data_IF_534446896821
#
_entry.id   IF_534446896821
#
_cell.length_a   1.000
_cell.length_b   1.000
_cell.length_c   1.000
_cell.angle_alpha   90.00
_cell.angle_beta   90.00
_cell.angle_gamma   90.00
#
_symmetry.space_group_name_H-M   'P 1'
#
loop_
_entity.id
_entity.type
_entity.pdbx_description
1 polymer ?
#
# COMPACT_ATOMS: atom_id res chain seq x y z
N UNK A 1 10.05 -9.71 11.92
CA UNK A 1 9.69 -10.89 11.63
C UNK A 1 7.96 -11.01 11.16
N UNK A 2 7.25 -11.82 10.41
CA UNK A 2 6.22 -11.18 9.47
C UNK A 2 5.07 -11.81 10.61
N UNK A 3 4.19 -11.27 11.36
CA UNK A 3 2.97 -11.66 11.43
C UNK A 3 2.01 -12.32 10.88
N UNK A 4 1.63 -13.07 10.79
CA UNK A 4 0.25 -13.72 9.89
C UNK A 4 -1.43 -13.68 10.18
N UNK A 5 -1.09 -13.20 11.35
CA UNK A 5 -2.53 -12.97 12.09
C UNK A 5 -3.29 -11.52 12.00
N UNK A 6 -2.51 -10.69 10.93
CA UNK A 6 -2.59 -9.27 11.19
C UNK A 6 -2.70 -8.98 9.56
N UNK A 7 -2.38 -9.78 8.86
CA UNK A 7 -2.77 -9.47 7.61
C UNK A 7 -2.62 -10.96 6.77
N UNK A 8 -3.65 -10.71 5.46
CA UNK A 8 -3.47 -12.61 5.01
C UNK A 8 -3.39 -12.27 3.79
N UNK A 9 -2.15 -12.58 3.25
CA UNK A 9 -1.92 -12.85 1.81
C UNK A 9 -2.59 -13.91 1.02
N UNK A 10 -3.63 -13.56 0.75
CA UNK A 10 -4.21 -14.64 -0.61
C UNK A 10 -3.47 -14.50 -1.82
N UNK A 11 -3.07 -15.90 -2.23
CA UNK A 11 -2.65 -15.86 -3.59
C UNK A 11 -3.40 -16.20 -4.68
N UNK A 12 -3.89 -15.30 -5.54
CA UNK A 12 -5.31 -15.64 -6.28
C UNK A 12 -5.24 -16.22 -7.51
N UNK A 13 -3.61 -15.95 -7.97
CA UNK A 13 -3.26 -16.58 -9.15
C UNK A 13 -1.56 -16.20 -9.04
N UNK A 14 -0.86 -17.43 -9.89
CA UNK A 14 0.54 -17.22 -9.80
C UNK A 14 1.42 -15.72 -10.19
N UNK A 15 0.27 -14.29 -10.39
CA UNK A 15 0.77 -13.56 -10.36
C UNK A 15 0.31 -12.23 -9.32
N UNK A 16 -1.03 -12.86 -8.88
CA UNK A 16 -1.86 -11.93 -8.18
C UNK A 16 -1.88 -12.44 -6.72
N UNK A 17 -1.80 -11.15 -5.84
CA UNK A 17 -2.10 -11.28 -4.60
C UNK A 17 -2.94 -10.64 -4.08
N UNK A 18 -3.94 -10.90 -3.34
CA UNK A 18 -4.87 -10.04 -2.36
C UNK A 18 -3.97 -9.66 -1.24
N UNK A 19 -4.27 -9.00 -0.42
CA UNK A 19 -3.90 -8.33 1.10
C UNK A 19 -5.27 -8.23 1.75
N UNK A 20 -5.36 -9.02 2.38
CA UNK A 20 -6.44 -8.35 3.81
C UNK A 20 -5.99 -8.14 4.86
N UNK A 21 -6.27 -6.58 5.55
CA UNK A 21 -6.29 -6.50 6.07
C UNK A 21 -7.27 -5.89 7.25
N UNK A 22 -7.04 -5.77 8.26
CA UNK A 22 -7.85 -5.38 9.68
C UNK A 22 -7.92 -4.09 9.63
N UNK A 23 -7.78 -3.35 9.20
CA UNK A 23 -8.21 -1.73 8.94
C UNK A 23 -8.82 -1.38 7.83
N UNK A 24 -9.82 -0.60 7.75
CA UNK A 24 -10.21 -0.12 6.57
C UNK A 24 -9.74 0.75 5.42
N UNK A 25 -8.95 0.85 5.64
CA UNK A 25 -7.58 2.01 5.92
C UNK A 25 -7.01 1.84 4.53
N UNK A 26 -6.21 2.10 3.29
CA UNK A 26 -5.18 1.71 2.88
C UNK A 26 -3.97 2.32 2.71
N UNK A 27 -4.24 3.62 3.61
CA UNK A 27 -2.92 4.04 3.96
C UNK A 27 -3.18 5.32 4.48
N UNK A 28 -1.89 5.95 6.13
CA UNK A 28 -2.61 7.34 6.40
C UNK A 28 -1.76 7.88 6.97
N UNK A 29 -1.73 9.06 7.32
CA UNK A 29 -0.74 9.80 7.69
C UNK A 29 -1.16 10.18 9.11
N UNK A 30 0.10 9.87 9.84
CA UNK A 30 0.74 9.97 11.53
C UNK A 30 1.79 10.96 11.55
N UNK A 31 1.70 12.00 12.21
CA UNK A 31 2.85 12.57 13.28
C UNK A 31 3.84 11.43 14.03
N UNK A 32 5.11 11.79 14.27
CA UNK A 32 5.64 11.54 15.23
C UNK A 32 6.08 12.46 16.06
N UNK A 33 6.72 12.30 16.91
CA UNK A 33 7.14 13.00 18.45
C UNK A 33 7.63 14.23 17.72
N UNK A 34 8.84 14.21 16.55
CA UNK A 34 8.97 15.61 16.01
C UNK A 34 8.17 16.15 15.31
N UNK A 35 6.46 15.87 14.88
CA UNK A 35 5.91 16.90 14.13
C UNK A 35 6.02 16.53 12.66
N UNK A 36 7.18 15.32 12.13
CA UNK A 36 7.61 15.15 11.06
C UNK A 36 6.09 13.92 10.41
N UNK A 37 5.55 14.38 9.52
CA UNK A 37 4.30 13.17 8.81
C UNK A 37 4.87 11.65 8.78
N UNK A 38 4.05 10.99 8.48
CA UNK A 38 4.83 9.90 8.41
C UNK A 38 3.37 9.34 7.48
N UNK A 39 3.92 8.56 6.79
CA UNK A 39 2.65 7.07 5.78
C UNK A 39 2.98 6.21 6.66
N UNK A 40 1.86 5.88 6.89
CA UNK A 40 1.88 4.34 7.36
C UNK A 40 0.43 3.64 7.05
N UNK A 41 0.99 2.25 6.38
CA UNK A 41 -0.07 1.50 6.17
C UNK A 41 -0.31 0.69 7.54
N UNK A 42 -1.83 0.07 7.51
CA UNK A 42 -2.07 -0.91 8.46
C UNK A 42 -1.33 -1.51 9.02
N UNK A 43 -0.99 -1.80 10.80
CA UNK A 43 -0.59 -2.92 11.51
C UNK A 43 1.22 -2.08 11.47
N UNK A 44 1.01 -0.73 11.49
CA UNK A 44 2.38 -0.25 11.89
C UNK A 44 3.67 -0.34 11.16
N UNK A 45 3.42 -0.38 9.45
CA UNK A 45 4.40 -0.28 8.39
C UNK A 45 4.85 1.15 8.39
N UNK A 46 5.90 1.12 8.42
CA UNK A 46 5.90 2.75 8.15
C UNK A 46 6.76 2.80 7.06
N UNK A 47 6.07 3.76 6.07
CA UNK A 47 7.09 3.70 4.26
C UNK A 47 8.11 4.78 4.32
N UNK A 48 7.64 5.86 4.94
CA UNK A 48 8.91 7.13 4.94
C UNK A 48 8.39 8.45 5.72
N UNK A 49 8.73 8.81 5.96
CA UNK A 49 8.91 10.73 6.84
C UNK A 49 8.78 11.54 5.99
N UNK A 50 8.00 12.92 5.91
CA UNK A 50 7.79 13.92 5.34
C UNK A 50 8.06 14.98 6.41
N UNK A 51 8.28 16.23 6.00
CA UNK A 51 8.05 17.41 6.91
C UNK A 51 6.96 18.35 6.90
N UNK A 52 5.86 17.81 5.87
CA UNK A 52 4.64 18.20 5.64
C UNK A 52 3.46 17.20 5.65
N UNK A 53 2.40 17.65 6.14
CA UNK A 53 1.20 16.38 5.77
C UNK A 53 0.59 16.50 4.06
N UNK A 54 0.88 17.52 3.30
CA UNK A 54 0.98 17.49 2.14
C UNK A 54 2.03 16.43 1.63
N UNK A 55 2.86 16.89 2.00
CA UNK A 55 3.60 15.73 0.79
C UNK A 55 3.35 14.56 1.26
N UNK A 56 3.27 14.01 2.29
CA UNK A 56 2.73 12.93 3.04
C UNK A 56 1.60 12.28 2.25
N UNK A 57 0.25 13.05 2.14
CA UNK A 57 -0.47 12.74 1.02
C UNK A 57 -0.17 12.42 -0.09
N UNK A 58 0.82 13.61 -0.80
CA UNK A 58 1.16 13.02 -1.85
C UNK A 58 1.77 11.37 -2.32
N UNK A 59 2.57 11.38 -1.16
CA UNK A 59 3.07 9.91 -1.49
C UNK A 59 1.90 9.15 -1.42
N UNK A 60 1.15 8.92 -0.74
CA UNK A 60 0.03 8.16 -0.59
C UNK A 60 -0.65 8.16 -2.32
N UNK A 61 -0.91 9.01 -2.48
CA UNK A 61 -1.59 9.33 -4.11
C UNK A 61 -1.00 8.60 -5.12
N UNK A 62 0.63 8.75 -4.76
CA UNK A 62 1.69 8.72 -5.78
C UNK A 62 1.57 6.86 -5.64
N UNK A 63 1.71 6.11 -4.50
CA UNK A 63 1.73 4.46 -4.53
C UNK A 63 0.26 4.44 -4.75
N UNK A 64 -1.00 4.63 -4.86
CA UNK A 64 -2.32 4.34 -5.06
C UNK A 64 -2.00 4.38 -6.96
N UNK A 65 -1.66 5.47 -7.66
CA UNK A 65 -1.72 5.20 -8.93
C UNK A 65 -0.47 4.35 -9.37
N UNK A 66 0.68 4.20 -8.52
CA UNK A 66 1.41 2.57 -9.07
C UNK A 66 0.81 1.53 -8.87
N UNK A 67 -0.20 1.54 -7.99
CA UNK A 67 -1.18 0.28 -7.98
C UNK A 67 -2.05 -0.19 -8.92
N UNK A 68 -2.81 1.19 -9.34
CA UNK A 68 -3.64 0.90 -10.53
C UNK A 68 -3.10 0.75 -11.92
N UNK A 69 -1.79 1.47 -11.82
CA UNK A 69 -0.88 1.17 -13.21
C UNK A 69 -0.49 -0.50 -13.46
N UNK A 70 -0.31 -1.13 -12.34
CA UNK A 70 0.26 -2.79 -12.36
C UNK A 70 -0.67 -3.44 -12.07
N UNK A 71 -1.87 -2.61 -11.95
CA UNK A 71 -3.21 -3.50 -11.91
C UNK A 71 -3.68 -3.38 -13.84
N UNK A 72 -3.67 -2.32 -14.22
CA UNK A 72 -4.05 -1.96 -15.47
C UNK A 72 -2.52 -2.67 -16.61
N UNK A 73 -1.69 -2.70 -16.12
CA UNK A 73 -0.27 -3.79 -16.86
C UNK A 73 -0.62 -5.47 -16.73
N UNK A 74 -1.21 -6.09 -15.25
CA UNK A 74 -1.38 -7.57 -15.23
C UNK A 74 -2.53 -7.69 -15.69
N UNK A 75 -3.52 -6.96 -16.41
CA UNK A 75 -4.70 -7.06 -17.10
C UNK A 75 -4.56 -7.27 -18.80
N UNK A 76 -3.17 -6.38 -19.34
CA UNK A 76 -3.36 -6.57 -20.79
C UNK A 76 -2.13 -7.81 -20.39
N UNK A 77 -1.22 -8.22 -19.58
CA UNK A 77 -0.61 -9.28 -19.86
C UNK A 77 -1.35 -10.22 -19.90
N UNK A 78 -2.73 -10.48 -18.86
CA UNK A 78 -3.44 -12.01 -19.48
C UNK A 78 -4.22 -11.85 -20.55
N UNK A 79 -4.58 -10.64 -21.48
CA UNK A 79 -5.05 -11.04 -23.01
C UNK A 79 -4.21 -11.28 -23.82
N UNK A 80 -3.20 -10.93 -23.74
CA UNK A 80 -1.87 -11.42 -24.94
C UNK A 80 -1.28 -12.89 -24.81
N UNK A 81 -1.89 -13.75 -23.77
CA UNK A 81 -1.46 -15.07 -23.29
C UNK A 81 -2.78 -15.84 -22.95
N UNK A 82 -4.10 -15.59 -23.43
CA UNK A 82 -5.16 -16.24 -23.54
C UNK A 82 -5.00 -16.56 -25.75
#
# INVERSE_FOLDING_TARGET
>A
MFNPEVFTLNLITGNVAEVITCENVFAYVAFDNTGNAQVKFPEGITHEKFETNGAALNEIARIWFLILDAEELSKKRIEVHK
#
